data_IF_273308796628
#
_entry.id   IF_273308796628
#
_cell.length_a   1.000
_cell.length_b   1.000
_cell.length_c   1.000
_cell.angle_alpha   90.00
_cell.angle_beta   90.00
_cell.angle_gamma   90.00
#
_symmetry.space_group_name_H-M   'P 1'
#
loop_
_entity.id
_entity.type
_entity.pdbx_description
1 polymer ?
#
# COMPACT_ATOMS: atom_id res chain seq x y z
N UNK A 1 22.05 -9.27 3.24
CA UNK A 1 22.55 -9.36 4.56
C UNK A 1 23.46 -7.99 4.92
N UNK A 2 23.53 -8.13 6.01
CA UNK A 2 25.10 -7.46 6.74
C UNK A 2 25.58 -8.03 7.60
N UNK A 3 26.61 -8.53 6.59
CA UNK A 3 27.20 -9.97 7.30
C UNK A 3 27.92 -9.38 8.33
N UNK A 4 28.13 -10.23 9.55
CA UNK A 4 27.70 -11.52 9.81
C UNK A 4 26.81 -11.98 10.01
N UNK A 5 26.18 -10.65 10.05
CA UNK A 5 23.82 -11.28 10.20
C UNK A 5 23.34 -11.36 9.23
N UNK A 6 22.64 -12.36 9.00
CA UNK A 6 21.94 -12.79 7.80
C UNK A 6 22.85 -13.36 6.82
N UNK A 7 23.91 -14.30 7.24
CA UNK A 7 24.72 -15.55 6.28
C UNK A 7 23.49 -16.42 5.32
N UNK A 8 22.61 -16.46 6.39
CA UNK A 8 21.53 -18.15 6.23
C UNK A 8 21.11 -16.86 5.08
N UNK A 9 20.56 -15.98 4.67
CA UNK A 9 20.35 -15.41 3.80
C UNK A 9 20.83 -15.77 2.46
N UNK A 10 22.17 -15.22 2.82
CA UNK A 10 23.19 -15.85 1.51
C UNK A 10 23.49 -17.08 1.15
N UNK A 11 23.01 -17.65 1.64
CA UNK A 11 23.06 -19.69 1.61
C UNK A 11 22.17 -19.58 0.65
N UNK A 12 21.03 -19.25 1.21
CA UNK A 12 19.93 -19.79 0.55
C UNK A 12 19.30 -18.89 -0.79
N UNK A 13 19.96 -17.72 -1.06
CA UNK A 13 19.92 -17.31 -2.01
C UNK A 13 20.71 -17.74 -2.85
N UNK A 14 22.18 -18.44 -2.66
CA UNK A 14 23.01 -18.90 -3.47
C UNK A 14 22.29 -20.54 -3.69
N UNK A 15 22.07 -21.63 -2.95
CA UNK A 15 20.90 -22.69 -3.73
C UNK A 15 19.69 -22.18 -4.33
N UNK A 16 19.09 -21.68 -4.11
CA UNK A 16 17.93 -21.24 -4.80
C UNK A 16 18.62 -20.68 -6.65
N UNK A 17 19.59 -19.63 -6.75
CA UNK A 17 20.37 -19.31 -8.16
C UNK A 17 21.20 -20.51 -8.17
N UNK A 18 21.69 -21.68 -8.01
CA UNK A 18 22.14 -22.86 -8.48
C UNK A 18 21.24 -23.69 -8.37
N UNK A 19 19.89 -23.98 -7.82
CA UNK A 19 18.79 -24.60 -8.29
C UNK A 19 17.96 -24.28 -9.41
N UNK A 20 17.98 -23.01 -9.68
CA UNK A 20 17.37 -22.16 -11.05
C UNK A 20 18.43 -22.56 -12.35
N UNK A 21 19.84 -21.98 -12.08
CA UNK A 21 20.40 -22.50 -13.17
C UNK A 21 21.80 -23.30 -12.66
N UNK A 22 21.16 -24.72 -12.98
CA UNK A 22 21.68 -25.95 -12.61
C UNK A 22 23.68 -25.82 -13.76
N UNK A 23 23.49 -25.02 -14.76
CA UNK A 23 24.53 -24.68 -15.58
C UNK A 23 25.58 -23.75 -14.76
N UNK A 24 25.64 -22.85 -14.04
CA UNK A 24 26.05 -22.26 -13.49
C UNK A 24 26.43 -22.73 -11.91
N UNK A 25 26.02 -23.63 -11.36
CA UNK A 25 25.68 -24.51 -10.00
C UNK A 25 26.98 -24.12 -9.50
N UNK A 26 28.26 -24.88 -10.19
CA UNK A 26 29.60 -24.52 -9.68
C UNK A 26 30.03 -23.40 -9.67
N UNK A 27 29.89 -22.79 -10.74
CA UNK A 27 30.67 -21.00 -10.47
C UNK A 27 29.93 -20.74 -9.39
N UNK A 28 28.49 -20.38 -9.14
CA UNK A 28 27.13 -19.70 -8.12
C UNK A 28 28.50 -20.37 -6.86
N UNK A 29 28.41 -21.76 -6.37
CA UNK A 29 28.86 -22.09 -5.24
C UNK A 29 30.62 -21.85 -4.90
N UNK A 30 31.30 -21.95 -5.75
CA UNK A 30 32.64 -21.32 -5.59
C UNK A 30 32.88 -19.76 -5.07
N UNK A 31 32.12 -19.23 -5.48
CA UNK A 31 31.86 -17.75 -4.87
C UNK A 31 31.20 -17.32 -3.74
N UNK A 32 30.34 -18.65 -3.20
CA UNK A 32 29.83 -17.91 -1.22
C UNK A 32 30.50 -17.81 -0.84
N UNK A 33 31.81 -18.80 -0.51
CA UNK A 33 33.39 -18.45 0.37
C UNK A 33 33.51 -17.05 0.43
N UNK A 34 33.65 -16.42 -1.33
CA UNK A 34 34.42 -15.49 -1.38
C UNK A 34 32.85 -14.34 -0.65
N UNK A 35 32.24 -14.31 -0.97
CA UNK A 35 31.02 -13.21 -0.95
C UNK A 35 30.75 -13.36 0.88
N UNK A 36 30.89 -14.01 1.54
CA UNK A 36 29.96 -14.82 2.62
C UNK A 36 31.59 -14.04 3.90
N UNK A 37 32.86 -13.99 3.48
CA UNK A 37 33.96 -12.86 3.99
C UNK A 37 34.24 -12.00 4.11
N UNK A 38 33.75 -11.48 5.43
CA UNK A 38 33.25 -9.55 5.31
C UNK A 38 34.68 -9.08 5.38
N UNK A 39 35.70 -9.94 5.41
CA UNK A 39 37.07 -9.15 4.96
C UNK A 39 37.72 -8.75 3.63
N UNK A 40 36.51 -9.63 2.81
CA UNK A 40 36.86 -9.63 1.41
C UNK A 40 36.10 -7.89 0.50
N UNK A 41 36.97 -7.37 -0.29
CA UNK A 41 36.60 -6.36 -0.95
C UNK A 41 35.47 -6.74 -1.88
N UNK A 42 35.36 -7.59 -2.19
CA UNK A 42 34.54 -8.83 -3.03
C UNK A 42 33.00 -8.78 -2.68
N UNK A 43 32.89 -9.40 -1.14
CA UNK A 43 31.84 -9.11 -0.41
C UNK A 43 31.20 -8.02 0.25
N UNK A 44 32.05 -6.78 -0.12
CA UNK A 44 31.77 -5.81 0.70
C UNK A 44 30.94 -4.79 -0.83
N UNK A 45 31.53 -4.97 -1.88
CA UNK A 45 31.41 -5.06 -3.29
C UNK A 45 29.76 -5.53 -3.64
N UNK A 46 29.75 -6.77 -3.37
CA UNK A 46 28.31 -7.08 -3.44
C UNK A 46 27.38 -6.85 -2.26
N UNK A 47 27.54 -6.56 -1.22
CA UNK A 47 26.21 -5.92 -0.31
C UNK A 47 26.30 -4.85 -1.02
N UNK A 48 26.66 -3.68 -1.31
CA UNK A 48 26.56 -2.59 -2.15
C UNK A 48 25.42 -2.89 -3.52
N UNK A 49 25.79 -3.54 -4.11
CA UNK A 49 25.14 -3.51 -5.23
C UNK A 49 23.97 -4.68 -5.54
N UNK A 50 23.45 -5.50 -4.29
CA UNK A 50 22.65 -5.68 -3.87
C UNK A 50 21.71 -5.36 -3.79
N UNK A 51 21.65 -4.29 -3.13
CA UNK A 51 20.82 -3.32 -2.51
C UNK A 51 19.88 -2.92 -4.07
N UNK A 52 20.43 -1.94 -4.67
CA UNK A 52 20.15 -1.18 -6.13
C UNK A 52 19.74 -2.17 -6.95
N UNK A 53 19.98 -3.33 -7.41
CA UNK A 53 19.42 -4.42 -8.06
C UNK A 53 18.21 -5.27 -7.90
N UNK A 54 17.54 -5.08 -6.12
CA UNK A 54 16.02 -5.45 -5.56
C UNK A 54 15.71 -4.36 -6.26
N UNK A 55 15.66 -3.05 -5.59
CA UNK A 55 15.35 -1.27 -6.01
C UNK A 55 14.84 -1.60 -7.81
N UNK A 56 15.68 -2.23 -8.80
CA UNK A 56 15.86 -1.66 -9.93
C UNK A 56 15.13 -2.45 -10.47
N UNK A 57 14.85 -4.05 -9.62
CA UNK A 57 14.72 -5.45 -10.85
C UNK A 57 13.35 -5.47 -10.21
N UNK A 58 13.13 -4.98 -9.01
CA UNK A 58 11.70 -5.45 -8.14
C UNK A 58 10.65 -4.64 -8.16
N UNK A 59 11.11 -3.32 -7.57
CA UNK A 59 10.29 -2.73 -7.02
C UNK A 59 9.84 -1.15 -8.27
N UNK A 60 11.15 -1.08 -9.14
CA UNK A 60 10.70 -0.34 -10.45
C UNK A 60 10.91 -1.25 -11.99
N UNK A 61 10.13 -1.96 -11.87
CA UNK A 61 9.93 -3.16 -12.81
C UNK A 61 8.84 -4.56 -12.51
N UNK A 62 9.66 -5.43 -11.36
CA UNK A 62 8.82 -6.78 -11.33
C UNK A 62 7.20 -5.90 -10.67
N UNK A 63 7.13 -4.54 -9.37
CA UNK A 63 5.90 -4.53 -9.20
C UNK A 63 4.85 -3.62 -10.36
N UNK A 64 5.53 -3.38 -11.40
CA UNK A 64 4.68 -3.23 -12.33
C UNK A 64 4.42 -3.88 -13.56
N UNK A 65 4.59 -5.33 -13.00
CA UNK A 65 4.24 -6.66 -14.11
C UNK A 65 3.74 -7.25 -13.44
N UNK A 66 3.61 -7.29 -11.70
CA UNK A 66 2.43 -8.36 -11.33
C UNK A 66 1.31 -7.18 -10.93
N UNK A 67 0.32 -7.10 -11.71
CA UNK A 67 -1.08 -6.32 -11.94
C UNK A 67 -2.20 -6.95 -11.10
N UNK A 68 -1.87 -7.67 -10.14
CA UNK A 68 -3.26 -8.39 -9.61
C UNK A 68 -4.09 -7.30 -9.33
N UNK A 69 -3.25 -6.87 -8.24
CA UNK A 69 -3.78 -5.80 -7.32
C UNK A 69 -2.51 -5.06 -7.00
N UNK A 70 -3.02 -3.98 -7.41
CA UNK A 70 -1.62 -2.88 -6.97
C UNK A 70 -1.50 -2.66 -5.36
N UNK A 71 -2.37 -2.72 -4.78
CA UNK A 71 -2.10 -2.71 -3.06
C UNK A 71 -0.96 -3.37 -2.30
N UNK A 72 -0.68 -4.72 -3.49
CA UNK A 72 0.27 -5.91 -3.24
C UNK A 72 1.57 -5.32 -3.58
N UNK A 73 1.61 -4.31 -4.33
CA UNK A 73 3.27 -3.98 -5.24
C UNK A 73 3.48 -2.53 -4.41
N UNK A 74 3.71 -2.86 -3.16
CA UNK A 74 4.32 -1.40 -2.50
C UNK A 74 5.71 -1.64 -2.00
N UNK A 75 6.69 -0.55 -2.08
CA UNK A 75 8.08 -0.48 -1.56
C UNK A 75 8.29 -1.18 -0.16
N UNK A 76 9.18 -2.16 -0.27
CA UNK A 76 8.92 -3.36 0.97
C UNK A 76 8.27 -4.09 1.16
N UNK A 77 7.42 -4.61 0.64
CA UNK A 77 6.06 -5.10 0.27
C UNK A 77 6.25 -6.35 -0.63
N UNK A 78 5.93 -7.68 -0.45
CA UNK A 78 6.57 -9.10 -0.68
C UNK A 78 4.83 -9.18 -1.78
N UNK A 79 4.64 -9.15 -3.05
CA UNK A 79 3.63 -8.83 -4.00
C UNK A 79 2.91 -10.23 -4.15
N UNK A 80 3.77 -11.56 -3.60
CA UNK A 80 3.63 -13.22 -3.97
C UNK A 80 2.46 -13.25 -2.43
N UNK A 81 2.79 -12.52 -1.12
CA UNK A 81 2.01 -12.31 0.12
C UNK A 81 0.40 -11.81 -0.09
N UNK A 82 -0.36 -12.19 -0.27
CA UNK A 82 -1.40 -12.04 -1.14
C UNK A 82 -2.27 -11.39 0.52
N UNK A 83 -2.62 -11.81 1.61
CA UNK A 83 -2.96 -11.32 2.30
C UNK A 83 -2.33 -11.75 4.15
N UNK A 84 -2.61 -11.33 4.96
CA UNK A 84 -2.04 -11.51 6.63
C UNK A 84 -3.46 -11.76 7.33
N UNK A 85 -3.58 -13.02 7.97
CA UNK A 85 -4.43 -13.37 9.16
C UNK A 85 -4.67 -11.91 10.37
N UNK A 86 -5.44 -11.97 10.99
CA UNK A 86 -5.02 -11.13 11.94
C UNK A 86 -4.14 -11.40 12.97
N UNK A 87 -4.29 -12.95 13.53
CA UNK A 87 -3.09 -13.52 14.30
C UNK A 87 -1.82 -13.10 13.58
N UNK A 88 -1.43 -13.28 12.19
CA UNK A 88 -0.47 -12.47 11.72
C UNK A 88 -0.19 -11.03 11.69
N UNK A 89 -0.98 -10.37 11.75
CA UNK A 89 -0.87 -9.00 12.08
C UNK A 89 -0.62 -8.80 13.59
N UNK A 90 -1.39 -9.34 14.27
CA UNK A 90 -0.35 -9.29 16.00
C UNK A 90 0.56 -10.26 16.56
N UNK A 91 0.96 -10.82 15.66
CA UNK A 91 2.37 -11.64 15.77
C UNK A 91 3.44 -10.24 15.27
N UNK A 92 2.96 -10.17 13.93
CA UNK A 92 4.04 -8.85 13.58
C UNK A 92 4.17 -7.77 14.54
N UNK A 93 2.87 -6.97 14.87
CA UNK A 93 2.87 -6.02 15.96
C UNK A 93 3.41 -6.45 17.10
N UNK A 94 3.85 -7.81 17.32
CA UNK A 94 4.56 -8.02 19.19
C UNK A 94 5.94 -8.26 18.75
N UNK A 95 6.46 -8.90 17.67
CA UNK A 95 7.70 -8.87 16.95
C UNK A 95 8.40 -7.46 16.90
N UNK A 96 7.83 -6.53 16.55
CA UNK A 96 7.78 -4.97 16.31
C UNK A 96 8.30 -4.26 17.70
N UNK A 97 7.02 -4.58 18.30
CA UNK A 97 7.28 -4.14 20.03
C UNK A 97 8.38 -4.49 20.80
N UNK A 98 8.65 -6.05 20.60
CA UNK A 98 10.21 -6.37 21.60
C UNK A 98 11.52 -6.31 20.39
N UNK A 99 11.18 -6.03 19.39
CA UNK A 99 12.90 -6.04 18.29
C UNK A 99 12.55 -4.87 18.21
N UNK A 100 11.79 -3.77 18.07
CA UNK A 100 12.11 -2.10 17.62
C UNK A 100 11.19 -1.57 18.33
N UNK A 101 11.30 -1.49 19.17
CA UNK A 101 10.10 -1.00 19.70
C UNK A 101 10.10 0.60 19.26
N UNK A 102 11.24 1.69 19.01
CA UNK A 102 11.14 2.87 18.70
C UNK A 102 11.25 3.01 16.87
N UNK A 103 10.89 1.88 16.00
CA UNK A 103 11.12 1.65 15.05
C UNK A 103 10.04 2.52 14.12
N UNK A 104 10.35 3.44 12.99
CA UNK A 104 9.34 4.31 12.52
C UNK A 104 8.43 3.39 11.65
N UNK A 105 6.99 3.32 11.58
CA UNK A 105 6.00 2.64 11.18
C UNK A 105 5.59 4.25 10.02
N UNK A 106 4.87 3.43 8.99
CA UNK A 106 4.78 4.39 7.76
C UNK A 106 3.50 3.47 6.77
N UNK A 107 2.58 4.44 6.32
CA UNK A 107 1.57 4.46 5.40
C UNK A 107 1.85 4.83 4.23
N UNK A 108 2.29 6.05 4.33
CA UNK A 108 2.71 6.60 2.87
C UNK A 108 4.07 7.39 3.01
N UNK A 109 5.03 7.26 2.00
CA UNK A 109 5.95 8.00 2.00
C UNK A 109 6.41 8.90 0.58
N UNK A 110 7.26 9.41 1.10
CA UNK A 110 7.34 10.42 -0.54
C UNK A 110 7.83 9.44 -1.89
N UNK A 111 7.93 7.77 -1.14
CA UNK A 111 8.80 7.12 -2.33
C UNK A 111 7.61 6.00 -2.91
N UNK A 112 6.43 5.92 -1.97
CA UNK A 112 5.32 4.85 -1.93
C UNK A 112 5.03 5.10 -3.41
N UNK A 113 4.36 3.81 -4.24
CA UNK A 113 4.35 3.80 -5.30
C UNK A 113 2.54 4.46 -5.36
N UNK A 114 1.87 4.15 -4.29
CA UNK A 114 0.48 4.97 -4.00
C UNK A 114 0.57 5.16 -2.67
N UNK A 115 -0.44 6.27 -2.27
CA UNK A 115 -0.53 6.87 -1.30
C UNK A 115 -1.64 5.97 -0.26
N UNK A 116 -1.50 6.02 0.99
CA UNK A 116 -2.34 5.26 1.86
C UNK A 116 -3.82 4.99 1.58
N UNK A 117 -4.26 6.08 1.09
CA UNK A 117 -5.91 5.82 0.63
C UNK A 117 -6.35 5.03 -0.88
N UNK A 118 -5.70 5.44 -1.70
CA UNK A 118 -5.21 4.86 -3.30
C UNK A 118 -5.31 3.20 -2.91
N UNK A 119 -4.42 2.79 -1.95
CA UNK A 119 -4.26 2.06 -1.38
C UNK A 119 -5.50 0.85 -0.88
N UNK A 120 -6.23 1.96 0.35
CA UNK A 120 -7.33 1.79 1.53
C UNK A 120 -8.67 1.25 0.32
N UNK A 121 -8.82 2.06 -0.74
CA UNK A 121 -9.43 1.59 -1.92
C UNK A 121 -9.51 0.48 -2.54
N UNK A 122 -8.23 0.42 -2.91
CA UNK A 122 -8.25 -0.42 -3.83
C UNK A 122 -8.37 -1.85 -3.39
N UNK A 123 -7.98 -2.01 -2.26
CA UNK A 123 -7.63 -3.24 -0.75
C UNK A 123 -9.56 -3.79 -1.11
N UNK A 124 -10.24 -3.30 -1.14
CA UNK A 124 -11.60 -3.69 -1.28
C UNK A 124 -11.87 -4.37 -2.52
N UNK A 125 -11.18 -4.31 -3.58
CA UNK A 125 -11.49 -5.02 -4.87
C UNK A 125 -11.06 -6.53 -4.53
N UNK A 126 -10.70 -6.68 -3.43
CA UNK A 126 -10.78 -8.31 -3.05
C UNK A 126 -11.45 -8.34 -2.42
N UNK A 127 -12.30 -8.34 -1.74
CA UNK A 127 -13.73 -8.57 -1.22
C UNK A 127 -15.23 -8.46 -2.49
N UNK A 128 -14.31 -7.77 -3.72
CA UNK A 128 -15.67 -8.28 -4.56
C UNK A 128 -15.05 -8.36 -6.22
N UNK A 129 -13.62 -9.32 -6.23
CA UNK A 129 -13.09 -9.97 -7.32
C UNK A 129 -13.76 -9.94 -8.62
N UNK A 130 -15.30 -10.62 -8.08
CA UNK A 130 -16.20 -10.39 -9.92
C UNK A 130 -16.93 -9.33 -10.44
N UNK A 131 -17.30 -8.70 -9.42
CA UNK A 131 -17.41 -6.99 -9.46
C UNK A 131 -16.21 -6.27 -10.53
N UNK A 132 -15.29 -6.20 -9.89
CA UNK A 132 -14.12 -6.17 -10.63
C UNK A 132 -13.65 -6.87 -11.74
N UNK A 133 -13.91 -7.74 -12.22
CA UNK A 133 -13.60 -8.31 -13.53
C UNK A 133 -14.86 -7.92 -14.63
N UNK A 134 -16.18 -8.12 -14.18
CA UNK A 134 -16.86 -7.59 -15.06
C UNK A 134 -16.34 -5.99 -15.66
N UNK A 135 -16.41 -4.90 -14.32
CA UNK A 135 -15.92 -3.38 -14.94
C UNK A 135 -14.91 -3.31 -15.60
N UNK A 136 -13.77 -4.45 -15.46
CA UNK A 136 -12.67 -4.36 -15.91
C UNK A 136 -12.90 -4.62 -17.42
N UNK A 137 -13.80 -5.90 -18.20
CA UNK A 137 -14.26 -6.22 -19.37
C UNK A 137 -14.38 -5.37 -19.73
N UNK A 138 -15.66 -4.24 -19.33
CA UNK A 138 -16.27 -3.11 -20.02
C UNK A 138 -15.31 -1.86 -19.99
N UNK A 139 -14.55 -1.58 -19.43
CA UNK A 139 -13.63 -0.35 -19.42
C UNK A 139 -12.45 -0.87 -20.58
N UNK A 140 -11.99 -2.39 -20.90
CA UNK A 140 -11.00 -2.85 -22.08
C UNK A 140 -12.02 -2.39 -22.90
N UNK A 141 -13.37 -3.02 -23.27
CA UNK A 141 -13.84 -2.70 -24.64
C UNK A 141 -14.06 -1.42 -24.67
N UNK A 142 -14.13 -0.73 -23.74
CA UNK A 142 -14.06 0.97 -24.31
C UNK A 142 -12.61 1.96 -24.64
N UNK A 143 -11.89 1.43 -24.01
CA UNK A 143 -10.64 1.50 -24.30
C UNK A 143 -9.06 0.60 -24.36
N UNK A 144 -8.29 0.12 -24.26
CA UNK A 144 -7.33 -0.40 -24.02
C UNK A 144 -5.93 0.06 -24.77
N UNK A 145 -5.02 -0.53 -24.14
CA UNK A 145 -3.49 -0.40 -24.46
C UNK A 145 -2.82 -1.54 -25.58
N UNK A 146 -4.14 -3.01 -25.64
CA UNK A 146 -3.65 -3.98 -26.24
C UNK A 146 -2.58 -4.75 -25.10
N UNK A 147 -2.49 -4.25 -23.70
CA UNK A 147 -1.47 -5.04 -23.28
C UNK A 147 -2.31 -5.21 -21.87
N UNK A 148 -3.23 -6.22 -22.01
CA UNK A 148 -3.92 -6.84 -20.38
C UNK A 148 -3.73 -6.23 -19.40
N UNK A 149 -2.22 -7.16 -18.48
CA UNK A 149 -1.76 -6.44 -17.16
C UNK A 149 -1.67 -5.48 -17.36
N UNK A 150 -1.08 -4.56 -17.98
CA UNK A 150 -1.37 -3.18 -18.19
C UNK A 150 -2.33 -2.00 -17.38
N UNK A 151 -3.42 -2.77 -18.43
CA UNK A 151 -4.53 -1.86 -18.40
C UNK A 151 -5.52 -1.84 -17.46
N UNK A 152 -5.00 -3.19 -16.78
CA UNK A 152 -5.66 -3.87 -15.26
C UNK A 152 -5.31 -2.62 -14.48
N UNK A 153 -3.56 -2.74 -14.32
CA UNK A 153 -2.88 -1.87 -13.50
C UNK A 153 -3.50 -0.32 -13.46
N UNK A 154 -3.83 0.28 -14.98
CA UNK A 154 -3.97 1.96 -15.06
C UNK A 154 -5.24 1.90 -14.88
N UNK A 155 -5.90 0.95 -15.04
CA UNK A 155 -7.96 1.16 -14.43
C UNK A 155 -7.94 1.10 -12.83
N UNK A 156 -7.00 0.32 -12.07
CA UNK A 156 -6.86 0.28 -10.86
C UNK A 156 -6.28 1.55 -9.98
N UNK A 157 -5.48 2.15 -10.93
CA UNK A 157 -4.55 3.57 -10.70
C UNK A 157 -6.06 4.31 -10.80
N UNK A 158 -6.64 4.46 -11.67
CA UNK A 158 -8.14 5.61 -11.81
C UNK A 158 -9.00 5.66 -10.68
N UNK A 159 -9.55 4.40 -10.53
CA UNK A 159 -10.21 4.33 -9.68
C UNK A 159 -9.68 4.16 -8.23
N UNK A 160 -8.98 4.38 -8.05
CA UNK A 160 -7.83 4.16 -6.71
C UNK A 160 -7.65 5.73 -6.44
N UNK A 161 -7.14 6.49 -7.34
CA UNK A 161 -6.95 8.27 -7.06
C UNK A 161 -8.27 8.70 -7.71
N UNK A 162 -9.14 8.38 -8.04
CA UNK A 162 -10.23 9.17 -8.45
C UNK A 162 -10.84 10.15 -7.54
N UNK A 163 -11.66 11.16 -7.44
CA UNK A 163 -11.36 11.82 -9.16
C UNK A 163 -9.70 12.16 -8.94
N UNK A 164 -9.28 12.43 -9.99
CA UNK A 164 -7.61 12.38 -10.67
C UNK A 164 -8.03 13.18 -11.90
N UNK A 165 -7.01 14.21 -12.20
CA UNK A 165 -6.86 14.94 -13.31
C UNK A 165 -6.76 14.15 -14.35
N UNK A 166 -6.97 14.46 -16.04
CA UNK A 166 -6.34 13.45 -16.72
C UNK A 166 -5.06 13.24 -16.74
N UNK A 167 -4.11 14.73 -16.65
CA UNK A 167 -2.36 14.87 -16.61
C UNK A 167 -2.08 14.11 -15.13
N UNK A 168 -2.53 14.04 -14.50
CA UNK A 168 -1.94 13.00 -13.24
C UNK A 168 -1.88 11.63 -13.25
N UNK A 169 -3.02 11.14 -14.19
CA UNK A 169 -3.39 9.57 -14.76
C UNK A 169 -2.37 9.51 -15.76
N UNK A 170 -2.32 10.13 -16.46
CA UNK A 170 -1.30 10.05 -17.87
C UNK A 170 -0.15 10.02 -17.78
N UNK A 171 0.37 10.57 -16.58
CA UNK A 171 2.13 10.74 -16.35
C UNK A 171 2.47 9.69 -15.14
N UNK A 172 1.51 9.29 -14.36
CA UNK A 172 1.29 7.86 -14.06
C UNK A 172 1.68 6.80 -14.49
N UNK A 173 0.88 6.50 -15.97
CA UNK A 173 0.69 5.45 -16.92
C UNK A 173 1.95 5.12 -17.57
N UNK A 174 2.08 6.60 -17.96
CA UNK A 174 3.22 6.35 -18.89
C UNK A 174 4.63 6.15 -18.11
N UNK A 175 4.51 6.78 -16.85
CA UNK A 175 5.75 6.06 -16.07
C UNK A 175 5.95 4.73 -15.50
N UNK A 176 4.77 4.12 -15.52
CA UNK A 176 4.60 2.93 -15.07
C UNK A 176 4.32 1.79 -16.36
N UNK A 177 4.43 2.48 -17.53
CA UNK A 177 4.18 1.46 -18.90
C UNK A 177 6.03 2.01 -18.83
N UNK A 178 6.91 2.67 -18.71
CA UNK A 178 8.55 2.82 -18.83
C UNK A 178 9.25 1.93 -18.03
N UNK A 179 8.76 1.93 -16.38
CA UNK A 179 9.83 1.15 -15.10
C UNK A 179 9.35 -0.48 -15.46
N UNK A 180 7.95 -0.81 -16.44
CA UNK A 180 7.66 -2.07 -17.13
C UNK A 180 8.24 -2.34 -17.65
N UNK A 181 9.07 -1.86 -18.36
CA UNK A 181 9.88 -2.60 -19.65
C UNK A 181 9.44 -3.27 -20.78
N UNK A 182 7.71 -3.90 -20.98
CA UNK A 182 7.42 -4.87 -21.54
C UNK A 182 7.17 -4.10 -22.89
N UNK A 183 6.79 -3.01 -23.45
CA UNK A 183 6.06 -2.74 -24.50
C UNK A 183 6.45 -1.17 -24.72
N UNK A 184 7.12 -0.35 -24.12
CA UNK A 184 8.03 1.02 -23.96
C UNK A 184 9.10 1.13 -22.61
N UNK A 185 10.05 1.73 -23.11
CA UNK A 185 10.89 1.74 -21.71
C UNK A 185 11.55 3.48 -21.79
N UNK A 186 12.32 3.44 -20.75
CA UNK A 186 13.03 5.13 -21.10
C UNK A 186 13.96 4.87 -21.31
N UNK A 187 14.43 3.97 -22.52
CA UNK A 187 15.45 4.11 -23.23
C UNK A 187 15.27 4.01 -24.75
N UNK A 188 13.97 3.23 -24.48
CA UNK A 188 13.57 3.04 -26.46
C UNK A 188 12.15 3.61 -26.44
N UNK A 189 11.33 4.70 -26.14
CA UNK A 189 10.05 5.05 -25.92
C UNK A 189 9.25 4.37 -27.13
N UNK A 190 7.98 3.54 -26.99
CA UNK A 190 6.95 3.35 -27.70
C UNK A 190 5.99 4.54 -27.97
N UNK A 191 6.16 5.29 -29.23
CA UNK A 191 4.57 6.24 -29.37
C UNK A 191 3.66 5.87 -29.55
N UNK A 192 3.67 4.49 -30.51
CA UNK A 192 1.64 4.11 -31.13
C UNK A 192 1.68 3.83 -29.38
N UNK A 193 2.74 2.99 -29.03
CA UNK A 193 1.80 2.30 -27.27
C UNK A 193 1.49 3.63 -26.36
N UNK A 194 2.47 4.15 -26.34
CA UNK A 194 2.01 5.91 -25.29
C UNK A 194 0.91 6.62 -25.83
N UNK A 195 0.74 6.74 -26.77
CA UNK A 195 -1.03 7.16 -27.60
C UNK A 195 -2.04 6.61 -27.36
N UNK A 196 -2.16 5.13 -27.10
CA UNK A 196 -2.92 4.19 -26.51
C UNK A 196 -3.28 4.20 -24.90
N UNK A 197 -2.14 4.63 -24.19
CA UNK A 197 -2.36 5.01 -22.90
C UNK A 197 -3.26 6.01 -22.83
N UNK A 198 -2.82 7.38 -23.64
CA UNK A 198 -3.40 8.78 -23.81
C UNK A 198 -4.96 8.74 -24.31
N UNK A 199 -5.44 7.40 -25.08
CA UNK A 199 -6.93 6.78 -25.37
C UNK A 199 -7.46 6.30 -24.27
N UNK A 200 -6.70 5.71 -23.58
CA UNK A 200 -7.52 4.98 -21.91
C UNK A 200 -7.53 6.02 -21.04
N UNK A 201 -6.72 6.83 -21.03
CA UNK A 201 -6.95 8.36 -19.80
C UNK A 201 -8.20 9.17 -20.24
N UNK A 202 -8.23 9.52 -21.51
CA UNK A 202 -9.14 10.25 -22.36
C UNK A 202 -10.56 9.49 -22.05
N UNK A 203 -10.42 8.44 -22.01
CA UNK A 203 -11.58 7.34 -22.07
C UNK A 203 -12.31 7.41 -20.84
N UNK A 204 -11.64 7.45 -19.39
CA UNK A 204 -11.96 7.41 -17.97
C UNK A 204 -12.48 8.61 -17.68
N UNK A 205 -12.39 9.82 -18.76
CA UNK A 205 -13.11 11.21 -18.62
C UNK A 205 -14.12 11.22 -19.16
N UNK A 206 -14.20 10.27 -20.43
CA UNK A 206 -15.44 10.08 -21.72
C UNK A 206 -16.13 8.99 -20.99
N UNK A 207 -16.18 8.12 -22.06
CA UNK A 207 -17.07 7.18 -22.64
C UNK A 207 -16.83 6.10 -21.20
N UNK A 208 -16.07 6.04 -20.52
CA UNK A 208 -15.80 5.49 -19.78
C UNK A 208 -16.11 5.87 -17.84
N UNK A 209 -16.65 7.04 -17.81
CA UNK A 209 -16.36 7.72 -17.13
C UNK A 209 -17.90 6.86 -15.88
N UNK A 210 -19.16 6.87 -16.52
CA UNK A 210 -20.30 6.31 -15.43
C UNK A 210 -19.60 4.64 -15.04
N UNK A 211 -18.76 3.95 -15.95
CA UNK A 211 -18.43 2.56 -14.97
C UNK A 211 -17.20 3.17 -14.08
N UNK A 212 -16.20 4.16 -13.77
CA UNK A 212 -15.72 4.48 -13.25
C UNK A 212 -16.34 4.95 -11.79
N UNK A 213 -17.03 5.74 -12.38
CA UNK A 213 -18.41 6.29 -11.25
C UNK A 213 -18.40 5.58 -10.04
N UNK A 214 -19.21 4.49 -10.60
CA UNK A 214 -19.92 3.18 -10.32
C UNK A 214 -19.16 2.26 -9.84
N UNK A 215 -17.95 2.19 -10.39
CA UNK A 215 -16.92 1.48 -9.32
C UNK A 215 -16.26 1.91 -7.86
N UNK A 216 -16.17 3.59 -7.95
CA UNK A 216 -15.76 3.89 -7.20
C UNK A 216 -16.82 4.69 -6.14
N UNK A 217 -17.93 4.58 -6.78
CA UNK A 217 -19.23 4.22 -5.45
C UNK A 217 -19.36 3.02 -4.58
N UNK A 218 -19.41 1.90 -5.53
CA UNK A 218 -19.62 0.80 -4.97
C UNK A 218 -18.44 0.78 -3.91
N UNK A 219 -17.15 1.32 -3.81
CA UNK A 219 -15.71 0.96 -2.98
C UNK A 219 -15.89 2.21 -2.27
N UNK A 220 -16.63 3.04 -2.06
CA UNK A 220 -16.29 4.68 -1.77
C UNK A 220 -16.31 4.42 -0.01
N UNK A 221 -17.26 3.81 0.72
CA UNK A 221 -17.49 3.42 2.17
C UNK A 221 -16.63 2.73 2.64
N UNK A 222 -15.99 1.49 1.74
CA UNK A 222 -14.76 0.64 2.02
C UNK A 222 -13.57 0.84 2.22
N UNK A 223 -13.25 1.96 1.39
CA UNK A 223 -11.95 2.56 1.46
C UNK A 223 -11.88 3.61 2.65
N UNK A 224 -12.90 4.27 2.57
CA UNK A 224 -12.66 5.00 4.04
C UNK A 224 -12.69 4.27 5.05
N UNK A 225 -13.38 3.45 5.36
CA UNK A 225 -13.24 2.24 6.34
C UNK A 225 -11.50 1.80 6.21
N UNK A 226 -11.27 1.31 5.29
CA UNK A 226 -10.09 0.55 5.14
C UNK A 226 -9.16 1.82 5.86
N UNK A 227 -9.14 2.79 5.40
CA UNK A 227 -7.92 4.48 5.54
C UNK A 227 -8.52 4.33 7.08
N UNK A 228 -9.13 4.19 7.72
CA UNK A 228 -9.06 5.16 9.00
C UNK A 228 -8.91 3.61 9.98
N UNK A 229 -8.87 2.62 9.72
CA UNK A 229 -8.92 1.13 10.15
C UNK A 229 -7.02 1.48 9.65
N UNK A 230 -6.38 1.60 8.73
CA UNK A 230 -5.35 1.52 9.08
C UNK A 230 -4.39 2.54 9.52
N UNK A 231 -5.25 3.85 9.50
CA UNK A 231 -4.07 5.31 10.30
C UNK A 231 -4.48 4.96 11.47
N UNK A 232 -5.45 4.41 12.16
CA UNK A 232 -6.05 4.08 13.88
C UNK A 232 -4.98 2.93 14.06
N UNK A 233 -4.34 1.93 13.52
CA UNK A 233 -3.91 0.63 13.86
C UNK A 233 -2.39 0.96 13.59
N UNK A 234 -2.09 2.10 12.68
CA UNK A 234 -0.65 2.38 12.64
C UNK A 234 -0.60 3.44 13.80
N UNK A 235 -1.27 4.60 14.18
CA UNK A 235 -1.10 5.63 15.47
C UNK A 235 -1.05 5.00 16.62
N UNK A 236 -1.76 4.16 16.70
CA UNK A 236 -2.03 3.11 18.29
C UNK A 236 -0.87 2.07 18.18
N UNK A 237 -0.31 1.82 17.18
CA UNK A 237 0.35 0.17 16.99
C UNK A 237 1.53 0.69 18.00
N UNK A 238 2.63 -0.27 18.23
CA UNK A 238 4.43 -0.19 18.31
C UNK A 238 4.71 0.44 17.52
N UNK A 239 6.37 1.01 17.96
CA UNK A 239 6.67 1.90 17.20
C UNK A 239 6.27 3.42 17.32
N UNK A 240 7.03 4.15 16.29
CA UNK A 240 6.97 5.86 16.15
C UNK A 240 5.97 5.97 14.80
N UNK A 241 5.19 6.29 14.86
CA UNK A 241 4.44 6.28 13.85
C UNK A 241 4.41 7.68 13.04
N UNK A 242 4.85 7.39 11.89
CA UNK A 242 5.39 8.43 10.89
C UNK A 242 3.73 8.92 10.00
N UNK A 243 3.43 10.26 10.05
CA UNK A 243 2.63 11.04 9.21
C UNK A 243 3.07 11.54 8.02
N UNK A 244 3.13 11.10 7.16
CA UNK A 244 3.23 11.89 5.82
C UNK A 244 2.45 13.79 5.53
N UNK A 245 3.67 14.40 5.23
CA UNK A 245 2.32 15.77 5.06
C UNK A 245 1.23 15.20 3.82
N UNK A 246 -0.11 16.16 4.73
CA UNK A 246 -1.23 15.76 4.04
C UNK A 246 -2.11 14.78 4.69
N UNK A 247 -1.14 13.53 4.67
CA UNK A 247 -1.89 12.50 5.29
C UNK A 247 -3.08 12.12 6.40
N UNK A 248 -2.99 13.02 7.20
CA UNK A 248 -3.99 13.35 7.84
C UNK A 248 -5.40 13.47 7.51
N UNK A 249 -5.59 13.56 6.19
CA UNK A 249 -6.51 13.58 5.42
C UNK A 249 -6.22 12.84 4.16
N UNK A 250 -7.91 12.81 3.85
CA UNK A 250 -7.95 11.67 2.15
C UNK A 250 -6.41 12.05 1.52
N UNK A 251 -5.29 11.30 1.49
CA UNK A 251 -4.17 11.12 0.19
C UNK A 251 -4.24 10.42 -0.96
N UNK A 252 -5.03 10.85 -1.87
CA UNK A 252 -5.25 10.02 -3.43
C UNK A 252 -3.77 10.38 -4.36
N UNK A 253 -2.96 10.66 -3.91
CA UNK A 253 -1.79 10.33 -4.47
C UNK A 253 -1.29 8.48 -5.09
N UNK A 254 -0.84 9.18 -6.65
CA UNK A 254 0.31 8.07 -7.39
C UNK A 254 1.45 8.20 -6.73
N UNK A 255 2.38 7.39 -7.87
CA UNK A 255 3.66 7.40 -7.52
C UNK A 255 4.08 8.72 -7.87
N UNK A 256 5.78 9.12 -7.40
CA UNK A 256 6.13 10.35 -7.11
C UNK A 256 6.68 11.28 -8.89
N UNK A 257 5.94 12.29 -9.40
CA UNK A 257 5.76 12.86 -8.23
C UNK A 257 4.26 13.68 -7.86
N UNK A 258 3.55 13.00 -8.02
CA UNK A 258 2.71 13.16 -7.78
C UNK A 258 1.85 12.88 -6.38
N UNK A 259 2.91 12.83 -5.66
CA UNK A 259 3.04 12.26 -3.90
C UNK A 259 4.00 14.01 -3.38
N UNK A 260 4.06 14.39 -4.04
CA UNK A 260 4.66 15.62 -3.84
C UNK A 260 4.28 16.85 -3.90
N UNK A 261 2.98 16.12 -4.07
CA UNK A 261 2.14 17.77 -4.96
C UNK A 261 1.90 18.92 -3.30
N UNK A 262 1.74 19.90 -3.40
CA UNK A 262 1.57 21.07 -2.32
C UNK A 262 0.85 20.76 -1.40
N UNK A 263 0.92 20.94 -0.07
CA UNK A 263 -0.27 20.10 1.04
C UNK A 263 -1.04 21.83 1.92
N UNK A 264 -2.57 22.17 1.44
CA UNK A 264 -2.82 22.96 1.99
C UNK A 264 -3.32 22.50 3.58
N UNK A 265 -2.17 23.52 4.15
CA UNK A 265 -2.24 23.05 5.29
C UNK A 265 -3.13 23.93 5.90
N UNK A 266 -3.61 25.14 5.71
CA UNK A 266 -4.40 26.53 6.24
C UNK A 266 -5.87 25.75 6.49
N UNK A 267 -6.23 24.87 5.21
CA UNK A 267 -7.27 24.15 5.60
C UNK A 267 -7.36 23.39 6.41
N UNK A 268 -6.21 22.19 6.76
CA UNK A 268 -6.35 21.21 8.08
C UNK A 268 -6.30 22.33 8.89
N UNK A 269 -5.86 23.14 9.55
CA UNK A 269 -5.63 24.09 10.85
C UNK A 269 -7.32 24.39 11.06
N UNK A 270 -7.68 25.01 9.81
CA UNK A 270 -9.14 25.18 9.83
C UNK A 270 -10.35 24.40 10.87
N UNK A 271 -9.94 22.89 9.96
CA UNK A 271 -11.01 22.00 10.06
C UNK A 271 -10.25 21.41 11.19
N UNK A 272 -8.87 21.40 11.98
CA UNK A 272 -9.03 21.07 13.12
C UNK A 272 -8.82 21.56 14.15
N UNK A 273 -8.87 23.53 13.96
CA UNK A 273 -10.13 24.07 14.84
C UNK A 273 -11.33 23.78 15.27
N UNK A 274 -12.00 23.65 14.08
CA UNK A 274 -13.60 22.90 14.19
C UNK A 274 -13.85 21.70 15.06
N UNK A 275 -12.51 20.57 14.79
CA UNK A 275 -12.73 19.68 15.86
C UNK A 275 -12.29 19.63 17.10
N UNK A 276 -11.87 20.41 17.17
CA UNK A 276 -11.20 21.18 19.07
C UNK A 276 -12.36 21.70 19.21
N UNK A 277 -12.79 22.57 18.61
CA UNK A 277 -14.21 22.99 19.47
C UNK A 277 -15.47 22.62 19.28
N UNK A 278 -15.06 20.82 19.31
CA UNK A 278 -16.31 19.74 19.44
C UNK A 278 -16.68 19.07 17.83
N UNK A 279 -16.63 20.02 16.88
CA UNK A 279 -17.52 18.96 15.59
C UNK A 279 -17.31 17.69 15.61
N UNK A 280 -18.32 16.80 15.14
CA UNK A 280 -18.16 15.31 15.08
C UNK A 280 -18.62 15.33 13.67
N UNK A 281 -17.13 15.20 12.56
CA UNK A 281 -17.40 15.12 11.11
C UNK A 281 -18.19 13.52 10.65
N UNK A 282 -19.25 13.61 10.03
CA UNK A 282 -19.72 12.40 9.76
C UNK A 282 -18.02 12.07 8.67
N UNK A 283 -18.56 10.70 8.18
CA UNK A 283 -17.38 9.62 7.23
C UNK A 283 -17.65 10.17 6.05
N UNK A 284 -16.80 11.18 5.30
CA UNK A 284 -17.00 11.64 3.85
C UNK A 284 -15.98 12.45 3.38
N UNK A 285 -16.53 13.12 2.66
CA UNK A 285 -15.41 13.60 1.08
C UNK A 285 -14.81 14.50 1.83
N UNK A 286 -14.71 15.04 2.91
CA UNK A 286 -14.33 16.38 3.75
C UNK A 286 -12.83 15.86 4.47
N UNK A 287 -12.67 14.72 4.62
CA UNK A 287 -11.76 13.30 5.86
C UNK A 287 -11.88 14.30 6.57
N UNK A 288 -12.85 14.66 7.46
CA UNK A 288 -12.97 15.30 9.09
C UNK A 288 -12.45 14.14 9.71
N UNK A 289 -13.18 13.31 9.80
CA UNK A 289 -13.11 11.65 10.07
C UNK A 289 -11.73 11.27 10.53
N UNK A 290 -11.18 11.44 9.29
CA UNK A 290 -9.40 11.05 9.00
C UNK A 290 -8.94 11.68 10.05
N UNK A 291 -8.89 12.82 9.88
CA UNK A 291 -8.58 14.49 10.62
C UNK A 291 -8.63 13.94 12.33
N UNK A 292 -9.52 13.61 12.63
CA UNK A 292 -10.05 13.52 14.22
C UNK A 292 -9.39 12.29 14.55
N UNK A 293 -9.39 10.82 13.81
CA UNK A 293 -8.70 9.84 14.10
C UNK A 293 -6.71 10.14 14.70
N UNK A 294 -6.60 10.71 13.39
CA UNK A 294 -5.33 11.39 13.76
C UNK A 294 -4.77 12.23 14.85
N UNK A 295 -5.56 13.49 14.80
CA UNK A 295 -5.51 14.25 15.47
C UNK A 295 -5.67 13.45 17.12
N UNK A 296 -6.56 13.06 17.51
CA UNK A 296 -6.49 12.17 18.61
C UNK A 296 -6.31 11.35 19.23
N UNK A 297 -5.35 10.38 17.89
CA UNK A 297 -4.59 9.19 18.17
C UNK A 297 -3.51 9.62 19.00
N UNK A 298 -2.40 10.82 17.81
CA UNK A 298 -1.19 11.62 18.16
C UNK A 298 -1.40 11.95 19.52
N UNK A 299 -2.56 12.92 19.55
CA UNK A 299 -2.40 13.69 21.12
C UNK A 299 -2.59 12.75 22.38
N UNK A 300 -3.14 11.72 22.43
CA UNK A 300 -3.34 10.56 23.45
C UNK A 300 -2.30 9.84 23.47
N UNK A 301 -1.33 9.39 22.21
CA UNK A 301 0.02 8.79 22.07
C UNK A 301 0.98 10.03 23.26
N UNK A 302 1.04 11.13 22.61
CA UNK A 302 2.26 12.38 23.10
C UNK A 302 1.70 12.63 24.66
N UNK A 303 0.93 13.00 24.76
CA UNK A 303 -0.25 13.71 26.33
C UNK A 303 -0.03 12.66 27.38
N UNK A 304 -0.73 11.48 26.84
CA UNK A 304 -0.54 10.22 27.80
C UNK A 304 0.08 9.19 27.40
N UNK A 305 1.22 8.81 27.34
CA UNK A 305 1.84 8.13 27.05
C UNK A 305 2.17 6.36 28.36
N UNK A 306 1.34 7.13 29.31
CA UNK A 306 1.39 6.20 30.21
C UNK A 306 0.51 5.21 29.87
N UNK A 307 -0.47 5.54 29.38
CA UNK A 307 -1.35 4.58 28.38
C UNK A 307 -0.40 3.47 27.27
N UNK A 308 0.52 3.43 26.95
CA UNK A 308 1.41 3.01 25.78
C UNK A 308 2.43 2.14 26.15
N UNK A 309 1.92 1.03 27.40
CA UNK A 309 3.36 0.16 28.03
C UNK A 309 3.38 -1.09 27.19
N UNK A 310 2.32 -1.65 26.52
CA UNK A 310 2.68 -2.89 26.39
C UNK A 310 1.76 -2.70 24.88
N UNK A 311 1.34 -4.29 24.29
CA UNK A 311 0.30 -4.68 22.88
C UNK A 311 -0.27 -5.93 23.22
N UNK A 312 -1.18 -5.89 23.98
CA UNK A 312 -1.98 -7.37 23.81
C UNK A 312 -3.67 -7.26 22.89
N UNK A 313 -3.27 -8.04 21.71
CA UNK A 313 -4.58 -8.36 21.12
C UNK A 313 -5.33 -8.90 21.86
N UNK A 314 -6.37 -8.27 21.31
CA UNK A 314 -7.77 -8.44 22.14
C UNK A 314 -8.98 -9.36 21.55
N UNK A 315 -9.45 -10.38 22.27
CA UNK A 315 -10.49 -11.17 21.69
C UNK A 315 -11.82 -10.42 20.91
N UNK A 316 -12.18 -10.96 19.98
CA UNK A 316 -13.57 -10.32 19.72
C UNK A 316 -14.28 -11.45 19.36
N UNK A 317 -15.65 -11.28 19.79
CA UNK A 317 -16.54 -12.72 19.84
C UNK A 317 -17.71 -12.26 18.90
N UNK A 318 -18.32 -13.54 18.49
CA UNK A 318 -19.90 -13.48 17.74
C UNK A 318 -19.71 -12.94 16.40
N UNK A 319 -20.66 -13.13 15.48
CA UNK A 319 -21.20 -13.54 13.83
C UNK A 319 -20.04 -12.94 13.12
N UNK A 320 -19.66 -11.32 13.62
CA UNK A 320 -18.76 -10.40 12.49
C UNK A 320 -17.36 -10.73 13.03
N UNK A 321 -16.81 -11.54 14.14
CA UNK A 321 -15.60 -11.04 14.86
C UNK A 321 -14.47 -11.37 14.26
N UNK A 322 -14.56 -12.14 13.08
CA UNK A 322 -13.08 -11.77 11.85
C UNK A 322 -13.38 -10.60 11.30
N UNK A 323 -14.52 -9.52 11.26
CA UNK A 323 -14.56 -7.73 10.75
C UNK A 323 -13.78 -7.00 11.67
N UNK A 324 -13.15 -7.55 12.79
CA UNK A 324 -12.30 -6.65 13.76
C UNK A 324 -11.19 -7.06 13.87
N UNK A 325 -10.09 -6.16 14.12
CA UNK A 325 -8.87 -6.24 14.57
C UNK A 325 -8.93 -5.42 15.93
N UNK A 326 -8.74 -6.12 16.83
CA UNK A 326 -8.58 -4.60 18.08
C UNK A 326 -7.07 -5.32 18.62
N UNK A 327 -6.93 -4.43 19.81
CA UNK A 327 -5.31 -4.76 20.37
C UNK A 327 -5.18 -3.14 21.68
N UNK A 328 -4.96 -3.97 22.76
CA UNK A 328 -4.67 -2.58 24.00
C UNK A 328 -3.26 -2.77 24.01
N UNK A 329 -2.77 -1.39 24.18
CA UNK A 329 -1.64 -0.49 24.62
C UNK A 329 -1.75 -0.33 25.76
N UNK A 330 -1.88 -0.60 26.76
CA UNK A 330 -1.79 -0.94 28.26
C UNK A 330 -2.93 0.40 28.96
N UNK A 331 -3.96 0.63 27.91
CA UNK A 331 -5.02 1.77 28.46
C UNK A 331 -5.79 2.10 27.68
N UNK A 332 -4.98 2.27 25.91
CA UNK A 332 -5.70 2.71 24.86
C UNK A 332 -6.01 1.51 24.44
N UNK A 333 -7.43 1.39 24.14
CA UNK A 333 -7.69 0.42 22.93
C UNK A 333 -7.90 0.90 21.64
N UNK A 334 -7.51 0.23 20.58
CA UNK A 334 -7.69 0.72 19.10
C UNK A 334 -8.82 -1.22 18.46
N UNK A 335 -9.65 -0.41 18.29
CA UNK A 335 -10.84 -1.14 16.93
C UNK A 335 -10.99 -0.73 15.90
N UNK A 336 -10.25 -1.71 15.03
CA UNK A 336 -10.72 -1.46 12.91
C UNK A 336 -11.50 -2.32 12.60
N UNK A 337 -12.02 -1.97 11.65
CA UNK A 337 -12.68 -2.69 10.58
C UNK A 337 -11.67 -3.37 9.43
N UNK A 338 -12.08 -4.53 9.41
CA UNK A 338 -11.60 -5.28 7.96
C UNK A 338 -13.01 -5.83 7.53
N UNK A 339 -12.68 -5.99 5.71
CA UNK A 339 -13.69 -6.61 5.19
C UNK A 339 -14.91 -5.88 5.22
N UNK A 340 -14.91 -4.62 4.88
CA UNK A 340 -16.33 -3.86 5.33
C UNK A 340 -17.31 -4.05 4.03
N UNK A 341 -16.65 -4.61 2.72
CA UNK A 341 -18.19 -5.31 1.61
C UNK A 341 -18.70 -6.38 2.61
N UNK A 342 -18.03 -7.32 2.74
CA UNK A 342 -18.31 -8.64 3.37
C UNK A 342 -19.06 -8.20 4.62
N UNK A 343 -18.87 -7.36 5.62
CA UNK A 343 -19.74 -7.02 6.75
C UNK A 343 -20.78 -5.81 6.57
N UNK A 344 -20.68 -5.45 5.51
CA UNK A 344 -22.32 -4.70 5.26
C UNK A 344 -22.99 -5.75 4.88
N UNK A 345 -22.71 -6.52 3.70
CA UNK A 345 -23.45 -7.96 2.98
C UNK A 345 -24.05 -8.60 4.22
N UNK A 346 -23.30 -8.64 5.37
CA UNK A 346 -24.17 -9.32 6.13
C UNK A 346 -25.54 -8.74 7.62
N UNK A 347 -25.41 -7.77 6.98
CA UNK A 347 -26.15 -6.85 7.77
C UNK A 347 -25.63 -5.89 9.06
N UNK A 348 -24.25 -5.85 9.14
CA UNK A 348 -23.54 -5.52 9.60
C UNK A 348 -23.28 -6.07 11.03
N UNK A 349 -22.57 -5.60 12.14
CA UNK A 349 -22.11 -6.56 13.20
C UNK A 349 -22.87 -7.41 14.05
N UNK A 350 -24.33 -7.06 14.26
CA UNK A 350 -25.12 -7.97 15.14
C UNK A 350 -24.70 -8.53 16.68
N UNK A 351 -24.84 -9.22 17.34
CA UNK A 351 -23.88 -9.56 18.33
C UNK A 351 -22.21 -9.61 18.45
N UNK A 352 -22.02 -9.19 17.75
CA UNK A 352 -20.22 -9.26 18.00
C UNK A 352 -19.92 -8.18 19.04
N UNK A 353 -19.43 -8.80 20.29
CA UNK A 353 -19.04 -7.70 21.26
C UNK A 353 -17.22 -7.90 21.13
#
# INVERSE_FOLDING_TARGET
>A
SYLPAGVAHLTHAADAAAAHRPDLAAAIRSLVPVIADPGKEASRRFMQTTGPVTAKGVEDAAFYRETRLGTLTEVGGDPSVFALSVAGFHAASLRRQSAWPYTLTALTTHDTKRSEDVRARLSALAEAPARWATALSQLRSIATTGHGPFDNLVWQAIVGAWPASPERLRAYAVKAARESAERTSWADPDAEFEDRIDGLVAAAHGRGVAVVNSVVGDLRAAGWSNSLSAKLLQLAGPGVPDVYQGSELWDLSLVDPDNRRPVDFSARRRLLADLDDGLLPPVDGTAGAKLLVTSRALRLRRDRPDLFTRYTPMTVAGAAADHAIAFDRGGALAVATRLPLGLAARGGWGDTV
#
